data_IF_882904155446
#
_entry.id   IF_882904155446
#
_cell.length_a   1.000
_cell.length_b   1.000
_cell.length_c   1.000
_cell.angle_alpha   90.00
_cell.angle_beta   90.00
_cell.angle_gamma   90.00
#
_symmetry.space_group_name_H-M   'P 1'
#
loop_
_entity.id
_entity.type
_entity.pdbx_description
1 polymer ?
#
# COMPACT_ATOMS: atom_id res chain seq x y z
N UNK A 1 20.29 14.20 92.11
CA UNK A 1 20.00 13.64 90.85
C UNK A 1 18.68 13.62 89.81
N UNK A 2 17.47 13.74 91.00
CA UNK A 2 16.16 13.51 89.95
C UNK A 2 15.91 15.07 89.60
N UNK A 3 16.00 16.29 89.82
CA UNK A 3 15.68 17.26 88.99
C UNK A 3 16.25 17.84 88.12
N UNK A 4 17.06 17.02 87.69
CA UNK A 4 17.53 17.86 86.33
C UNK A 4 17.16 16.37 85.02
N UNK A 5 16.45 15.24 85.68
CA UNK A 5 15.67 14.44 84.62
C UNK A 5 14.42 14.73 84.60
N UNK A 6 13.85 15.28 85.56
CA UNK A 6 12.32 16.06 84.91
C UNK A 6 12.39 16.98 84.50
N UNK A 7 13.42 17.99 84.88
CA UNK A 7 13.57 18.78 83.87
C UNK A 7 14.31 18.81 82.01
N UNK A 8 14.74 17.70 81.82
CA UNK A 8 14.45 17.40 80.88
C UNK A 8 13.60 16.58 80.06
N UNK A 9 12.38 15.71 80.58
CA UNK A 9 11.65 15.35 80.17
C UNK A 9 10.26 16.55 80.11
N UNK A 10 10.22 17.38 80.75
CA UNK A 10 10.02 18.25 80.83
C UNK A 10 9.89 19.27 79.62
N UNK A 11 10.73 19.73 79.58
CA UNK A 11 11.36 20.04 78.41
C UNK A 11 10.88 19.28 77.19
N UNK A 12 11.57 18.16 76.74
CA UNK A 12 10.93 16.82 75.72
C UNK A 12 9.23 16.82 75.72
N UNK A 13 8.61 16.89 76.72
CA UNK A 13 7.34 16.93 76.51
C UNK A 13 6.59 18.65 76.20
N UNK A 14 7.35 19.55 76.60
CA UNK A 14 7.00 20.89 76.05
C UNK A 14 7.38 20.96 74.39
N UNK A 15 8.80 20.26 74.17
CA UNK A 15 8.60 20.49 72.29
C UNK A 15 8.11 19.47 71.73
N UNK A 16 7.40 18.61 72.42
CA UNK A 16 6.40 17.89 71.51
C UNK A 16 5.27 18.63 71.44
N UNK A 17 4.42 19.11 72.92
CA UNK A 17 3.28 19.72 72.80
C UNK A 17 3.74 21.45 71.88
N UNK A 18 4.82 21.88 71.74
CA UNK A 18 4.92 22.88 70.91
C UNK A 18 4.99 22.18 69.34
N UNK A 19 5.38 21.38 68.86
CA UNK A 19 5.47 20.96 67.50
C UNK A 19 3.83 20.70 67.24
N UNK A 20 3.15 20.15 67.96
CA UNK A 20 1.73 19.82 67.60
C UNK A 20 0.73 20.81 67.42
N UNK A 21 1.49 21.73 68.54
CA UNK A 21 0.71 23.02 68.29
C UNK A 21 1.11 23.84 67.24
N UNK A 22 2.34 23.44 66.88
CA UNK A 22 3.33 24.26 65.35
C UNK A 22 2.29 23.47 64.41
N UNK A 23 2.07 22.25 64.31
CA UNK A 23 1.28 21.09 62.88
C UNK A 23 0.06 21.85 63.22
N UNK A 24 -0.98 21.44 64.06
CA UNK A 24 -2.00 22.46 64.24
C UNK A 24 -2.18 23.65 63.77
N UNK A 25 -1.28 24.34 64.04
CA UNK A 25 -1.55 26.01 63.46
C UNK A 25 -0.98 26.17 61.53
N UNK A 26 -0.13 24.77 61.35
CA UNK A 26 -0.03 25.06 59.98
C UNK A 26 -1.09 24.45 59.17
N UNK A 27 -2.04 23.36 59.78
CA UNK A 27 -2.77 22.99 59.11
C UNK A 27 -3.81 23.77 58.85
N UNK A 28 -4.75 24.35 60.10
CA UNK A 28 -5.57 25.52 60.39
C UNK A 28 -5.20 26.62 59.94
N UNK A 29 -4.29 27.15 59.83
CA UNK A 29 -4.02 28.57 59.55
C UNK A 29 -2.90 29.17 58.09
N UNK A 30 -1.52 27.70 57.54
CA UNK A 30 -1.02 27.78 56.51
C UNK A 30 -0.17 29.14 56.78
N UNK A 31 0.34 29.21 58.00
CA UNK A 31 1.14 30.38 58.53
C UNK A 31 2.42 30.48 58.02
N UNK A 32 2.98 29.29 58.15
CA UNK A 32 4.40 28.79 57.20
C UNK A 32 4.32 28.68 55.78
N UNK A 33 3.23 28.50 55.09
CA UNK A 33 3.27 29.00 53.63
C UNK A 33 2.98 30.05 53.79
N UNK A 34 2.52 31.14 54.35
CA UNK A 34 2.24 32.22 53.73
C UNK A 34 3.54 33.23 54.42
N UNK A 35 4.16 32.91 55.38
CA UNK A 35 5.61 33.08 55.70
C UNK A 35 6.39 32.88 54.20
N UNK A 36 6.58 31.55 54.51
CA UNK A 36 7.30 30.91 52.93
C UNK A 36 7.45 31.88 52.10
N UNK A 37 6.13 32.18 51.20
CA UNK A 37 5.89 32.78 50.60
C UNK A 37 6.26 34.26 49.85
N UNK A 38 5.90 35.10 51.25
CA UNK A 38 6.71 36.13 51.39
C UNK A 38 8.47 36.26 51.42
N UNK A 39 8.84 35.69 52.01
CA UNK A 39 10.23 35.08 51.94
C UNK A 39 10.08 34.80 50.22
N UNK A 40 10.06 34.19 49.91
CA UNK A 40 10.35 33.87 48.50
C UNK A 40 10.17 35.10 47.71
N UNK A 41 9.05 36.01 47.84
CA UNK A 41 8.90 37.06 46.67
C UNK A 41 9.64 37.85 47.29
N UNK A 42 10.10 38.03 48.42
CA UNK A 42 11.54 39.29 48.79
C UNK A 42 12.31 38.93 47.92
N UNK A 43 13.06 37.66 48.56
CA UNK A 43 14.29 36.54 47.92
C UNK A 43 14.11 36.82 46.01
N UNK A 44 13.05 37.01 45.26
CA UNK A 44 13.01 36.95 43.76
C UNK A 44 13.45 38.83 43.99
N UNK A 45 12.58 39.55 44.74
CA UNK A 45 13.16 41.29 44.38
C UNK A 45 14.93 41.46 44.61
N UNK A 46 15.15 40.43 45.78
CA UNK A 46 16.52 40.88 45.61
C UNK A 46 17.41 40.61 44.80
N UNK A 47 17.13 38.96 44.10
CA UNK A 47 17.78 38.61 42.97
C UNK A 47 17.81 39.69 42.09
N UNK A 48 16.60 40.09 41.66
CA UNK A 48 16.16 40.97 40.22
C UNK A 48 16.65 42.65 40.57
N UNK A 49 17.29 43.02 42.14
CA UNK A 49 17.84 44.33 42.31
C UNK A 49 19.37 44.29 41.92
N UNK A 50 19.89 42.73 42.62
CA UNK A 50 21.84 42.85 42.71
C UNK A 50 22.06 42.28 41.28
N UNK A 51 21.31 41.57 40.40
CA UNK A 51 22.08 41.08 38.83
C UNK A 51 22.96 40.10 39.66
N UNK A 52 23.10 39.53 40.39
CA UNK A 52 24.16 38.46 41.16
C UNK A 52 22.98 36.89 40.92
N UNK A 53 24.28 35.56 39.98
CA UNK A 53 23.57 34.54 39.67
C UNK A 53 23.41 33.90 41.17
N UNK A 54 23.84 34.38 42.46
CA UNK A 54 23.62 33.38 43.15
C UNK A 54 22.43 34.02 44.10
N UNK A 55 22.04 32.65 44.61
CA UNK A 55 21.00 32.84 45.53
C UNK A 55 20.88 33.28 47.18
N UNK A 56 21.29 34.79 47.03
CA UNK A 56 21.64 35.05 48.33
C UNK A 56 20.73 34.95 49.64
N UNK A 57 19.42 35.23 49.39
CA UNK A 57 18.38 34.56 50.18
C UNK A 57 18.79 33.03 51.01
N UNK A 58 18.96 31.78 49.91
CA UNK A 58 19.71 30.66 50.57
C UNK A 58 20.73 30.60 51.66
N UNK A 59 21.86 31.47 51.22
CA UNK A 59 23.18 31.80 51.81
C UNK A 59 22.58 32.28 52.76
N UNK A 60 21.97 33.38 53.17
CA UNK A 60 21.56 34.36 54.64
C UNK A 60 20.88 33.31 55.10
N UNK A 61 19.47 32.57 54.96
CA UNK A 61 19.08 31.62 55.69
C UNK A 61 20.15 30.72 56.04
N UNK A 62 21.17 30.06 55.32
CA UNK A 62 21.96 29.27 55.53
C UNK A 62 22.70 29.42 56.94
N UNK A 63 23.43 30.76 56.61
CA UNK A 63 24.35 31.47 57.78
C UNK A 63 23.62 31.12 59.46
N UNK A 64 21.74 32.10 58.94
CA UNK A 64 21.43 32.33 59.94
C UNK A 64 21.02 30.96 60.71
N UNK A 65 20.94 29.96 60.27
CA UNK A 65 20.48 28.56 61.18
C UNK A 65 21.78 28.62 61.24
N UNK A 66 22.96 28.23 60.49
CA UNK A 66 24.27 27.48 61.19
C UNK A 66 24.63 28.51 62.52
N UNK A 67 24.52 29.93 62.00
CA UNK A 67 24.46 30.44 63.52
C UNK A 67 23.77 30.09 64.56
N UNK A 68 22.40 29.67 64.44
CA UNK A 68 22.15 29.47 65.54
C UNK A 68 21.43 28.23 65.64
N UNK A 69 22.05 27.28 65.36
CA UNK A 69 23.00 25.30 65.91
C UNK A 69 24.29 25.53 65.87
N UNK A 70 25.10 26.68 65.81
CA UNK A 70 26.41 27.15 66.29
C UNK A 70 26.18 27.45 67.49
N UNK A 71 25.22 28.20 67.91
CA UNK A 71 24.75 28.86 69.49
C UNK A 71 24.19 28.18 70.01
N UNK A 72 22.92 27.36 69.52
CA UNK A 72 22.23 25.96 70.41
C UNK A 72 23.74 25.16 70.58
N UNK A 73 24.54 24.61 69.63
CA UNK A 73 25.45 23.72 70.31
C UNK A 73 26.44 24.15 71.30
N UNK A 74 26.51 25.22 71.16
CA UNK A 74 27.30 26.21 72.51
C UNK A 74 26.42 26.09 73.17
N UNK A 75 25.62 26.12 73.38
CA UNK A 75 24.83 26.47 74.65
C UNK A 75 24.59 25.18 75.28
N UNK A 76 24.42 24.14 74.28
CA UNK A 76 24.31 22.96 74.88
C UNK A 76 25.98 22.38 75.26
N UNK A 77 27.08 22.75 74.73
CA UNK A 77 28.51 22.56 75.08
C UNK A 77 28.50 23.18 76.37
N UNK A 78 28.38 24.29 76.99
CA UNK A 78 28.75 25.11 78.00
C UNK A 78 27.97 24.45 79.02
N UNK A 79 26.51 24.22 78.65
CA UNK A 79 25.41 23.79 79.74
C UNK A 79 25.76 22.02 80.21
N UNK A 80 25.51 21.50 79.38
CA UNK A 80 25.84 19.91 79.57
C UNK A 80 27.07 19.18 79.66
N UNK A 81 28.20 19.62 78.64
CA UNK A 81 29.28 18.79 78.78
C UNK A 81 30.87 19.65 79.17
N UNK A 82 30.85 21.17 79.53
CA UNK A 82 31.93 22.20 79.85
C UNK A 82 31.84 21.79 81.20
N UNK A 83 30.95 21.45 82.24
CA UNK A 83 31.10 21.13 83.73
C UNK A 83 32.09 19.83 83.93
N UNK A 84 31.54 18.50 82.81
CA UNK A 84 32.11 17.37 82.98
C UNK A 84 33.92 17.37 82.37
N UNK A 85 33.90 18.22 81.64
CA UNK A 85 35.12 18.72 80.68
C UNK A 85 36.37 19.19 82.09
N UNK A 86 35.57 20.09 82.55
CA UNK A 86 36.08 20.99 84.01
C UNK A 86 36.73 20.30 85.14
N UNK A 87 35.52 18.92 85.47
CA UNK A 87 35.61 18.10 86.47
C UNK A 87 37.07 17.19 86.29
N UNK A 88 37.24 16.89 84.78
CA UNK A 88 38.43 15.76 84.34
C UNK A 88 39.81 16.45 84.02
N UNK A 89 39.46 17.42 83.85
CA UNK A 89 40.93 18.31 82.96
C UNK A 89 41.38 19.14 83.60
N UNK A 90 42.81 19.10 84.09
CA UNK A 90 43.25 20.65 84.63
C UNK A 90 44.14 21.04 83.67
N UNK A 91 44.33 22.83 83.60
CA UNK A 91 44.79 23.45 82.78
C UNK A 91 45.46 24.31 83.45
N UNK A 92 47.07 23.88 83.35
CA UNK A 92 48.54 24.23 83.54
C UNK A 92 49.33 24.71 82.17
N UNK A 93 49.62 26.28 82.01
CA UNK A 93 50.22 26.09 80.96
C UNK A 93 50.74 25.67 79.80
N UNK A 94 50.13 25.64 79.15
CA UNK A 94 50.06 24.86 77.71
C UNK A 94 49.86 23.58 77.78
N UNK A 95 50.19 22.18 78.69
CA UNK A 95 49.65 20.76 78.62
C UNK A 95 48.23 20.41 79.26
N UNK A 96 47.34 20.03 78.33
CA UNK A 96 46.01 19.69 79.01
C UNK A 96 46.05 17.97 79.60
N UNK A 97 46.25 18.21 81.09
CA UNK A 97 46.42 17.16 81.77
C UNK A 97 45.09 16.54 82.32
N UNK A 98 45.45 15.45 82.85
CA UNK A 98 43.81 14.45 83.35
C UNK A 98 44.08 14.77 84.86
N UNK A 99 43.40 15.64 85.85
CA UNK A 99 43.21 15.95 87.09
C UNK A 99 43.60 14.78 87.75
N UNK A 100 44.67 14.97 87.99
CA UNK A 100 44.96 13.42 88.98
C UNK A 100 45.08 13.47 90.12
N UNK A 101 44.03 12.85 90.69
CA UNK A 101 43.19 12.73 92.12
C UNK A 101 44.21 11.91 93.07
N UNK A 102 44.60 12.22 94.11
CA UNK A 102 45.62 11.86 94.85
C UNK A 102 45.08 10.60 95.96
N UNK A 103 44.45 9.38 95.41
CA UNK A 103 44.92 8.23 95.38
C UNK A 103 44.37 7.21 94.45
N UNK A 104 45.51 6.93 94.05
CA UNK A 104 45.75 5.35 93.19
C UNK A 104 44.79 4.29 93.55
N UNK A 105 43.44 4.59 92.54
CA UNK A 105 42.98 3.24 92.26
C UNK A 105 42.28 3.90 90.70
N UNK A 106 43.16 3.55 89.92
CA UNK A 106 43.28 3.80 87.90
C UNK A 106 41.79 3.54 87.21
N UNK A 107 41.36 2.59 88.39
CA UNK A 107 39.70 2.16 88.09
C UNK A 107 38.59 3.54 88.37
N UNK A 108 38.76 4.36 89.36
CA UNK A 108 38.20 5.30 88.99
C UNK A 108 38.04 6.95 88.20
N UNK A 109 39.09 7.10 87.18
CA UNK A 109 39.05 7.40 86.34
C UNK A 109 38.71 7.08 85.18
N UNK A 110 39.12 5.70 84.54
CA UNK A 110 38.28 4.81 83.51
C UNK A 110 36.67 5.02 83.60
N UNK A 111 36.06 4.62 84.79
CA UNK A 111 35.12 4.84 85.32
C UNK A 111 34.31 6.73 85.04
N UNK A 112 34.88 7.24 85.50
CA UNK A 112 34.54 8.71 85.16
C UNK A 112 34.54 8.79 83.38
N UNK A 113 35.58 8.45 82.72
CA UNK A 113 35.72 8.76 81.22
C UNK A 113 34.68 7.78 80.64
N UNK A 114 34.36 6.95 81.00
CA UNK A 114 33.35 5.56 80.62
C UNK A 114 31.91 6.46 80.86
N UNK A 115 32.02 6.84 82.31
CA UNK A 115 30.66 8.12 82.01
C UNK A 115 29.95 8.68 81.45
N UNK A 116 31.45 9.43 81.19
CA UNK A 116 31.44 10.41 80.17
C UNK A 116 31.11 9.98 78.90
N UNK A 117 31.71 9.33 78.16
CA UNK A 117 31.12 8.26 77.09
C UNK A 117 30.12 7.74 77.11
N UNK A 118 29.28 7.34 78.12
CA UNK A 118 27.88 6.62 78.06
C UNK A 118 27.29 7.88 77.81
N UNK A 119 27.21 9.24 78.37
CA UNK A 119 26.63 10.65 78.41
C UNK A 119 26.63 11.19 76.39
N UNK A 120 27.53 11.06 76.53
CA UNK A 120 27.83 11.62 74.50
C UNK A 120 27.47 10.88 74.08
N UNK A 121 27.65 9.34 74.17
CA UNK A 121 27.19 8.05 73.24
C UNK A 121 25.66 8.64 73.29
N UNK A 122 24.76 8.25 74.47
CA UNK A 122 23.72 8.18 74.67
C UNK A 122 22.86 9.67 74.76
N UNK A 123 23.46 10.42 74.49
CA UNK A 123 22.93 11.74 74.07
C UNK A 123 23.13 12.10 72.01
N UNK A 124 24.29 11.54 71.54
CA UNK A 124 24.83 11.42 69.93
C UNK A 124 24.14 10.62 69.36
N UNK A 125 23.29 9.24 70.01
CA UNK A 125 23.11 8.32 69.15
C UNK A 125 21.67 8.86 68.59
N UNK A 126 20.93 8.88 69.30
CA UNK A 126 19.52 9.81 69.26
C UNK A 126 19.41 10.67 68.20
N UNK A 127 20.17 11.52 67.98
CA UNK A 127 20.49 12.73 67.06
C UNK A 127 20.52 12.21 65.84
N UNK A 128 22.35 11.42 65.81
CA UNK A 128 22.55 10.66 64.63
C UNK A 128 21.17 10.11 64.23
N UNK A 129 20.68 8.98 64.91
CA UNK A 129 19.46 8.06 64.41
C UNK A 129 18.50 8.86 63.43
N UNK A 130 17.89 10.07 64.39
CA UNK A 130 17.02 10.81 64.36
C UNK A 130 17.38 11.46 62.33
N UNK A 131 18.21 12.38 62.81
CA UNK A 131 19.14 12.54 61.29
C UNK A 131 19.04 11.24 60.49
N UNK A 132 19.78 10.00 60.31
CA UNK A 132 20.07 9.49 59.62
C UNK A 132 18.17 8.17 59.30
N UNK A 133 17.37 8.97 59.98
CA UNK A 133 15.64 8.54 59.52
C UNK A 133 15.87 9.64 58.50
N UNK A 134 15.64 10.62 58.90
CA UNK A 134 14.90 11.93 58.18
C UNK A 134 15.71 12.17 56.34
N UNK A 135 17.11 11.58 56.67
CA UNK A 135 18.05 11.19 54.98
C UNK A 135 17.38 10.31 54.33
N UNK A 136 17.06 8.82 55.34
CA UNK A 136 16.23 7.85 54.60
C UNK A 136 14.77 8.43 53.87
N UNK A 137 14.01 8.91 54.48
CA UNK A 137 12.70 9.67 53.98
C UNK A 137 13.21 10.48 53.13
N UNK A 138 13.95 11.49 53.30
CA UNK A 138 14.59 13.03 51.85
C UNK A 138 14.88 11.44 50.76
N UNK A 139 15.75 10.66 50.92
CA UNK A 139 16.27 9.51 49.68
C UNK A 139 14.76 9.26 49.10
N UNK A 140 13.82 8.29 50.05
CA UNK A 140 12.78 7.67 49.69
C UNK A 140 12.18 8.68 48.89
N UNK A 141 11.86 9.78 49.58
CA UNK A 141 11.12 10.60 48.51
C UNK A 141 11.52 11.29 46.95
N UNK A 142 13.16 11.46 46.87
CA UNK A 142 13.64 11.82 45.91
C UNK A 142 13.05 10.46 45.27
N UNK A 143 14.15 8.99 45.36
CA UNK A 143 13.69 8.29 44.94
C UNK A 143 12.15 7.68 44.14
N UNK A 144 11.40 8.19 44.83
CA UNK A 144 10.28 7.67 44.24
C UNK A 144 9.58 8.56 43.66
N UNK A 145 9.84 10.07 43.72
CA UNK A 145 9.30 10.80 42.24
C UNK A 145 10.69 10.91 41.22
N UNK A 146 11.90 10.37 41.32
CA UNK A 146 12.56 9.84 40.06
C UNK A 146 11.79 8.70 39.44
N UNK A 147 11.35 7.45 40.27
CA UNK A 147 10.59 6.51 39.46
C UNK A 147 9.02 6.59 38.97
N UNK A 148 8.19 7.96 39.59
CA UNK A 148 7.60 8.27 38.90
C UNK A 148 7.42 9.21 37.33
N UNK A 149 8.60 10.04 37.32
CA UNK A 149 9.12 10.59 36.53
C UNK A 149 9.64 9.14 35.36
N UNK A 150 10.48 8.85 35.58
CA UNK A 150 11.05 7.47 35.03
C UNK A 150 9.54 6.53 34.04
N UNK A 151 8.76 6.32 34.90
CA UNK A 151 7.22 5.67 34.31
C UNK A 151 6.69 6.52 33.66
N UNK A 152 6.98 7.86 33.74
CA UNK A 152 6.03 8.78 32.77
C UNK A 152 6.45 8.89 31.61
N UNK A 153 7.99 9.10 31.56
CA UNK A 153 8.53 8.87 30.08
C UNK A 153 8.80 7.89 29.68
N UNK A 154 8.97 6.53 29.90
CA UNK A 154 8.91 5.29 29.12
C UNK A 154 7.43 5.00 29.13
N UNK A 155 6.18 5.65 29.28
CA UNK A 155 5.11 5.12 28.70
C UNK A 155 4.88 6.22 27.63
N UNK A 156 5.43 7.86 27.84
CA UNK A 156 5.91 8.33 26.70
C UNK A 156 6.59 7.90 25.35
N UNK A 157 7.30 7.21 25.31
CA UNK A 157 8.13 6.64 24.76
C UNK A 157 7.62 5.37 23.89
N UNK A 158 6.78 4.47 25.12
CA UNK A 158 5.56 3.62 24.15
C UNK A 158 5.10 4.10 23.16
N UNK A 159 4.51 5.63 23.67
CA UNK A 159 3.41 5.76 22.74
C UNK A 159 3.68 6.25 21.44
N UNK A 160 4.94 7.31 21.38
CA UNK A 160 5.62 7.46 20.57
C UNK A 160 6.09 6.57 19.22
N UNK A 161 6.48 5.51 20.23
CA UNK A 161 6.87 3.89 19.19
C UNK A 161 6.20 3.34 18.70
N UNK A 162 4.37 3.58 19.33
CA UNK A 162 3.45 3.28 18.52
C UNK A 162 2.90 4.05 17.53
N UNK A 163 3.01 5.35 17.53
CA UNK A 163 2.86 6.46 16.49
C UNK A 163 3.65 6.32 15.16
N UNK A 164 4.81 5.98 15.41
CA UNK A 164 5.91 5.73 14.67
C UNK A 164 5.61 4.65 13.87
N UNK A 165 5.38 3.50 14.78
CA UNK A 165 4.85 2.19 13.67
C UNK A 165 4.15 2.20 12.84
N UNK A 166 2.62 3.13 13.52
CA UNK A 166 1.72 3.14 12.59
C UNK A 166 2.20 4.39 11.30
N UNK A 167 2.89 5.26 11.57
CA UNK A 167 3.46 5.93 10.14
C UNK A 167 4.53 5.33 9.26
N UNK A 168 5.27 4.31 9.72
CA UNK A 168 6.21 3.57 9.16
C UNK A 168 5.77 2.63 8.15
N UNK A 169 4.30 2.25 8.65
CA UNK A 169 3.53 1.08 8.02
C UNK A 169 2.99 2.28 6.69
N UNK A 170 2.30 2.99 6.89
CA UNK A 170 1.89 4.37 5.96
C UNK A 170 2.90 4.52 4.85
N UNK A 171 4.24 5.08 5.61
CA UNK A 171 5.46 5.53 4.72
C UNK A 171 5.74 4.06 3.67
N UNK A 172 5.88 3.31 4.32
CA UNK A 172 6.10 2.08 3.33
C UNK A 172 5.19 1.05 2.57
N UNK A 173 4.09 1.51 2.38
CA UNK A 173 2.92 1.38 1.47
C UNK A 173 3.08 2.30 0.53
N UNK A 174 3.15 3.77 0.96
CA UNK A 174 3.47 4.94 -0.25
C UNK A 174 4.60 4.37 -0.96
N UNK A 175 6.11 4.27 -0.14
CA UNK A 175 7.50 3.72 -1.06
C UNK A 175 7.79 2.68 -1.72
N UNK A 176 6.05 1.50 -1.41
CA UNK A 176 6.23 0.44 -2.71
C UNK A 176 5.56 1.16 -3.85
N UNK A 177 4.30 1.66 -3.86
CA UNK A 177 3.92 2.34 -4.86
C UNK A 177 4.40 3.43 -5.49
N UNK A 178 5.30 4.01 -4.99
CA UNK A 178 6.20 5.00 -5.70
C UNK A 178 7.12 3.91 -6.50
N UNK A 179 7.87 2.94 -6.09
CA UNK A 179 8.89 2.50 -6.41
C UNK A 179 8.28 1.35 -7.47
N UNK A 180 6.74 1.40 -7.67
CA UNK A 180 6.32 0.22 -8.61
C UNK A 180 6.27 1.58 -9.95
N UNK A 181 5.36 2.73 -9.27
CA UNK A 181 5.00 3.97 -10.47
C UNK A 181 6.87 3.68 -11.28
N UNK A 182 7.91 4.06 -10.71
CA UNK A 182 8.93 4.60 -11.19
C UNK A 182 9.14 3.11 -12.25
N UNK A 183 9.35 1.75 -11.28
CA UNK A 183 9.44 0.40 -12.39
C UNK A 183 9.04 0.31 -13.57
N UNK A 184 7.31 0.61 -13.21
CA UNK A 184 6.10 0.57 -14.76
C UNK A 184 6.52 1.59 -15.59
N UNK A 185 7.10 3.07 -15.18
CA UNK A 185 7.52 3.76 -16.59
C UNK A 185 8.52 3.74 -17.41
N UNK A 186 9.57 2.96 -15.94
CA UNK A 186 10.89 1.95 -16.96
C UNK A 186 11.24 1.38 -17.77
N UNK A 187 10.07 0.42 -17.40
CA UNK A 187 9.40 -0.58 -18.36
C UNK A 187 8.75 -0.17 -20.03
N UNK A 188 7.51 1.09 -19.33
CA UNK A 188 7.27 1.20 -20.55
C UNK A 188 8.38 2.30 -21.88
N UNK A 189 8.63 2.87 -20.97
CA UNK A 189 10.16 3.55 -21.97
C UNK A 189 10.54 2.61 -22.77
N UNK A 190 11.21 1.41 -22.11
CA UNK A 190 11.75 0.36 -22.95
C UNK A 190 10.78 -0.24 -24.01
N UNK A 191 9.29 -0.39 -23.34
CA UNK A 191 8.61 -1.23 -24.32
C UNK A 191 8.41 -0.03 -25.61
N UNK A 192 8.37 1.22 -25.09
CA UNK A 192 7.94 2.34 -26.07
C UNK A 192 9.33 2.45 -27.22
N UNK A 193 10.57 1.92 -27.25
CA UNK A 193 11.54 1.82 -27.76
C UNK A 193 11.58 0.70 -28.77
N UNK A 194 11.42 -0.63 -28.10
CA UNK A 194 10.81 -1.88 -28.85
C UNK A 194 9.81 -1.48 -29.88
N UNK A 195 8.91 -0.79 -29.62
CA UNK A 195 7.57 -0.35 -30.20
C UNK A 195 8.26 0.57 -31.44
N UNK A 196 8.87 1.35 -31.51
CA UNK A 196 9.82 2.23 -32.20
C UNK A 196 10.12 1.17 -33.49
N UNK A 197 11.27 0.42 -33.18
CA UNK A 197 12.39 -0.72 -33.72
C UNK A 197 10.91 -1.55 -34.59
N UNK A 198 9.97 -1.99 -33.96
CA UNK A 198 8.91 -2.36 -34.34
C UNK A 198 8.06 -1.55 -35.57
N UNK A 199 7.82 -0.84 -35.26
CA UNK A 199 6.74 -0.13 -36.41
C UNK A 199 7.62 0.43 -37.35
N UNK A 200 8.55 0.56 -37.17
CA UNK A 200 9.38 1.07 -38.66
C UNK A 200 9.78 0.16 -39.55
N UNK A 201 9.68 -1.27 -38.98
CA UNK A 201 9.71 -2.22 -40.18
C UNK A 201 8.27 -2.60 -40.82
N UNK A 202 9.00 -2.58 -42.12
CA UNK A 202 8.56 -3.10 -43.25
C UNK A 202 7.47 -4.99 -43.21
N UNK A 203 8.40 -5.56 -42.43
CA UNK A 203 8.50 -6.72 -41.80
C UNK A 203 7.16 -6.82 -40.83
N UNK A 204 6.36 -5.85 -40.45
CA UNK A 204 5.11 -5.59 -39.38
C UNK A 204 4.43 -6.35 -40.61
N UNK A 205 4.17 -5.37 -41.24
CA UNK A 205 2.88 -5.22 -42.31
C UNK A 205 3.19 -6.66 -43.22
N UNK A 206 4.16 -7.04 -43.77
CA UNK A 206 4.38 -8.26 -44.51
C UNK A 206 3.88 -9.52 -43.34
N UNK A 207 4.13 -9.54 -41.75
CA UNK A 207 3.84 -10.73 -40.75
C UNK A 207 2.23 -10.08 -40.52
N UNK A 208 1.52 -9.53 -40.94
CA UNK A 208 0.16 -9.06 -40.44
C UNK A 208 -0.72 -9.45 -41.78
N UNK A 209 -0.15 -9.70 -42.76
CA UNK A 209 -0.37 -9.81 -44.08
C UNK A 209 -0.36 -11.36 -44.02
N UNK A 210 0.37 -12.03 -43.75
CA UNK A 210 0.93 -13.18 -44.15
C UNK A 210 0.11 -14.13 -42.46
N UNK A 211 -0.48 -13.59 -41.61
CA UNK A 211 -1.46 -14.08 -41.02
C UNK A 211 -2.87 -14.31 -41.21
N UNK A 212 -2.62 -13.17 -41.48
CA UNK A 212 -4.83 -12.47 -41.71
C UNK A 212 -5.07 -12.47 -43.28
N UNK A 213 -4.09 -12.56 -43.72
CA UNK A 213 -4.39 -11.81 -45.58
C UNK A 213 -4.21 -13.34 -46.73
N UNK A 214 -2.74 -13.36 -46.21
CA UNK A 214 -2.22 -14.74 -47.50
C UNK A 214 -2.55 -16.42 -46.18
N UNK A 215 -2.77 -15.99 -45.55
CA UNK A 215 -3.10 -17.25 -44.55
C UNK A 215 -1.61 -18.43 -44.70
N UNK A 216 -0.61 -18.06 -44.51
CA UNK A 216 0.33 -19.03 -44.55
C UNK A 216 0.23 -19.69 -43.12
N UNK A 217 0.14 -21.00 -43.43
CA UNK A 217 0.34 -21.66 -42.09
C UNK A 217 1.96 -21.85 -41.48
N UNK A 218 3.00 -21.55 -42.24
CA UNK A 218 4.02 -21.34 -42.19
C UNK A 218 4.70 -20.71 -41.05
N UNK A 219 4.21 -19.83 -40.47
CA UNK A 219 5.01 -18.36 -40.27
C UNK A 219 5.73 -18.78 -39.30
N UNK A 220 7.38 -18.44 -39.40
CA UNK A 220 8.34 -18.88 -38.03
C UNK A 220 8.12 -17.56 -37.43
N UNK A 221 7.11 -16.74 -36.78
CA UNK A 221 6.79 -15.62 -36.04
C UNK A 221 7.16 -16.11 -34.56
N UNK A 222 7.68 -17.24 -34.16
CA UNK A 222 8.08 -17.47 -32.93
C UNK A 222 9.80 -17.79 -33.01
N UNK A 223 10.11 -17.43 -34.26
CA UNK A 223 11.85 -17.54 -34.73
C UNK A 223 12.28 -15.80 -34.56
N UNK A 224 11.17 -14.98 -34.65
CA UNK A 224 11.69 -13.47 -34.89
C UNK A 224 11.59 -12.81 -33.13
N UNK A 225 12.94 -13.05 -33.15
CA UNK A 225 13.79 -12.36 -31.99
C UNK A 225 13.40 -10.68 -31.39
N UNK A 226 12.69 -10.57 -32.01
CA UNK A 226 12.49 -8.75 -32.00
C UNK A 226 11.23 -9.10 -31.21
N UNK A 227 10.38 -9.99 -31.81
CA UNK A 227 8.94 -9.96 -31.37
C UNK A 227 8.28 -10.68 -30.18
N UNK A 228 9.50 -11.83 -30.12
CA UNK A 228 9.36 -12.26 -28.70
C UNK A 228 9.58 -10.97 -27.41
N UNK A 229 10.82 -10.78 -27.67
CA UNK A 229 11.29 -9.49 -27.07
C UNK A 229 10.33 -8.38 -26.32
N UNK A 230 9.54 -8.15 -27.40
CA UNK A 230 8.19 -7.60 -27.25
C UNK A 230 6.98 -7.82 -26.57
N UNK A 231 6.46 -9.04 -26.89
CA UNK A 231 5.53 -9.67 -26.67
C UNK A 231 6.06 -9.87 -24.91
N UNK A 232 7.08 -10.47 -24.41
CA UNK A 232 7.81 -10.70 -23.20
C UNK A 232 7.87 -9.11 -22.65
N UNK A 233 8.13 -8.19 -23.03
CA UNK A 233 8.27 -6.67 -22.36
C UNK A 233 6.72 -6.74 -22.21
N UNK A 234 5.76 -6.75 -22.81
CA UNK A 234 4.38 -6.35 -22.68
C UNK A 234 3.80 -7.54 -21.26
N UNK A 235 4.25 -8.84 -21.54
CA UNK A 235 3.77 -9.54 -20.35
C UNK A 235 4.18 -9.38 -19.19
N UNK A 236 5.86 -9.15 -19.50
CA UNK A 236 6.62 -8.45 -17.75
C UNK A 236 5.37 -6.85 -17.33
N UNK A 237 5.01 -5.95 -18.33
CA UNK A 237 4.50 -4.79 -17.70
C UNK A 237 2.87 -5.39 -17.33
N UNK A 238 2.31 -6.54 -17.28
CA UNK A 238 0.90 -6.40 -17.14
C UNK A 238 1.39 -7.47 -15.62
N UNK A 239 2.17 -8.28 -15.80
CA UNK A 239 2.42 -8.86 -14.53
C UNK A 239 3.10 -7.82 -13.71
N UNK A 240 3.99 -6.93 -13.71
CA UNK A 240 3.95 -5.79 -12.88
C UNK A 240 2.74 -4.96 -12.29
N UNK A 241 2.01 -4.61 -13.38
CA UNK A 241 0.54 -4.21 -12.84
C UNK A 241 0.28 -4.95 -12.21
N UNK A 242 -0.28 -6.05 -12.08
CA UNK A 242 -0.60 -6.95 -11.40
C UNK A 242 -0.14 -7.14 -9.68
N UNK A 243 0.97 -7.04 -9.32
CA UNK A 243 1.26 -7.09 -8.22
C UNK A 243 1.09 -5.74 -7.76
N UNK A 244 1.18 -4.48 -8.50
CA UNK A 244 0.35 -3.70 -7.47
C UNK A 244 -1.20 -3.70 -7.24
N UNK A 245 -2.16 -4.74 -8.01
CA UNK A 245 -2.65 -4.51 -7.94
C UNK A 245 -3.29 -5.71 -6.17
N UNK A 246 -2.10 -6.78 -6.05
CA UNK A 246 -2.21 -7.12 -5.01
C UNK A 246 -2.27 -6.36 -3.77
N UNK A 247 -1.12 -4.78 -3.77
CA UNK A 247 -0.82 -4.26 -2.32
C UNK A 247 -2.29 -3.23 -2.09
N UNK A 248 -3.10 -3.24 -3.25
CA UNK A 248 -4.29 -2.33 -3.24
C UNK A 248 -5.80 -3.12 -2.08
N UNK A 249 -6.26 -2.85 -1.37
CA UNK A 249 -7.21 -3.63 -0.58
C UNK A 249 -8.50 -3.41 -1.09
N UNK A 250 -8.73 -2.80 -1.78
CA UNK A 250 -10.04 -2.48 -2.30
C UNK A 250 -10.24 -2.83 -3.61
N UNK A 251 -11.43 -3.92 -4.18
CA UNK A 251 -11.95 -4.89 -5.20
C UNK A 251 -11.81 -3.15 -6.42
N UNK A 252 -12.32 -1.79 -5.80
CA UNK A 252 -12.72 -0.63 -6.76
C UNK A 252 -11.91 -0.22 -7.02
N UNK A 253 -11.23 -0.15 -6.78
CA UNK A 253 -9.56 0.95 -6.93
C UNK A 253 -8.68 -0.35 -7.48
N UNK A 254 -8.48 -1.26 -7.27
CA UNK A 254 -7.65 -2.13 -7.77
C UNK A 254 -8.97 -2.10 -9.47
N UNK A 255 -9.43 -2.61 -9.63
CA UNK A 255 -10.10 -2.38 -11.38
C UNK A 255 -9.73 -1.06 -11.83
N UNK A 256 -9.82 0.16 -10.99
CA UNK A 256 -9.69 1.41 -11.46
C UNK A 256 -8.42 1.66 -11.72
N UNK A 257 -7.53 1.42 -10.93
CA UNK A 257 -6.07 1.25 -11.17
C UNK A 257 -5.71 0.13 -12.48
N UNK A 258 -5.81 -0.76 -12.34
CA UNK A 258 -5.58 -1.87 -13.62
C UNK A 258 -5.50 -1.08 -14.65
N UNK A 259 -7.44 -0.51 -15.20
CA UNK A 259 -7.37 0.38 -15.98
C UNK A 259 -6.68 0.54 -16.97
N UNK A 260 -6.36 2.30 -15.27
CA UNK A 260 -5.53 3.17 -15.91
C UNK A 260 -4.48 2.90 -16.33
N UNK A 261 -3.36 1.65 -15.85
CA UNK A 261 -2.24 1.22 -16.20
C UNK A 261 -2.21 0.57 -17.58
N UNK A 262 -3.36 -0.24 -17.75
CA UNK A 262 -3.83 -0.82 -19.13
C UNK A 262 -3.87 0.18 -19.90
N UNK A 263 -4.66 1.08 -20.21
CA UNK A 263 -4.93 1.80 -21.08
C UNK A 263 -3.87 3.13 -21.60
N UNK A 264 -2.68 3.23 -20.93
CA UNK A 264 -1.43 3.85 -21.02
C UNK A 264 -0.48 2.65 -22.01
N UNK A 265 -0.90 1.33 -21.13
CA UNK A 265 0.05 0.59 -22.31
C UNK A 265 -0.30 0.48 -23.66
N UNK A 266 -1.65 0.51 -23.40
CA UNK A 266 -2.55 0.04 -25.13
C UNK A 266 -2.57 1.23 -25.94
N UNK A 267 -2.63 2.56 -24.97
CA UNK A 267 -2.30 3.64 -26.06
C UNK A 267 -0.78 3.26 -26.75
N UNK A 268 -0.15 3.09 -26.73
CA UNK A 268 1.19 2.70 -26.95
C UNK A 268 1.11 1.44 -28.51
N UNK A 269 0.60 0.95 -28.52
CA UNK A 269 0.08 -0.54 -29.29
C UNK A 269 -0.90 -0.12 -29.95
N UNK A 270 0.12 -0.42 -31.67
CA UNK A 270 -0.65 -0.15 -33.00
C UNK A 270 -1.71 -1.35 -33.22
N UNK A 271 -3.24 -1.32 -33.38
CA UNK A 271 -4.19 -2.28 -33.69
C UNK A 271 -3.90 -3.66 -34.07
N UNK A 272 -3.12 -2.89 -35.29
CA UNK A 272 -2.44 -4.49 -36.45
C UNK A 272 -1.59 -5.24 -35.17
N UNK A 273 -0.95 -4.94 -34.27
CA UNK A 273 0.12 -5.22 -33.18
C UNK A 273 -0.89 -6.22 -32.05
N UNK A 274 -1.77 -5.53 -31.90
CA UNK A 274 -3.08 -5.83 -30.90
C UNK A 274 -3.65 -7.69 -31.80
N UNK A 275 -3.78 -7.28 -33.09
CA UNK A 275 -4.34 -8.38 -33.63
C UNK A 275 -3.48 -9.54 -33.66
N UNK A 276 -2.05 -9.33 -33.81
CA UNK A 276 -0.60 -10.26 -34.01
C UNK A 276 -0.65 -10.73 -32.54
N UNK A 277 -0.65 -9.72 -31.13
CA UNK A 277 -0.78 -10.39 -29.88
C UNK A 277 -1.88 -11.35 -29.54
N UNK A 278 -3.03 -11.31 -30.06
CA UNK A 278 -4.07 -11.77 -30.39
C UNK A 278 -4.15 -13.24 -31.27
N UNK A 279 -3.50 -13.39 -31.99
CA UNK A 279 -3.04 -14.70 -32.89
C UNK A 279 -1.78 -15.82 -32.00
N UNK A 280 -0.73 -14.86 -31.03
CA UNK A 280 0.73 -15.02 -30.48
C UNK A 280 0.03 -16.01 -29.62
N UNK A 281 -0.73 -14.82 -28.79
CA UNK A 281 -1.06 -15.38 -27.51
C UNK A 281 -1.96 -16.43 -27.03
N UNK A 282 -2.64 -17.02 -28.76
CA UNK A 282 -3.60 -18.19 -28.34
C UNK A 282 -2.39 -19.66 -28.25
N UNK A 283 -0.87 -19.69 -29.02
CA UNK A 283 0.03 -20.46 -28.39
C UNK A 283 0.59 -20.32 -27.10
N UNK A 284 0.07 -19.25 -26.66
CA UNK A 284 0.84 -19.34 -25.59
C UNK A 284 0.14 -19.08 -24.32
N UNK A 285 -0.33 -20.09 -23.59
CA UNK A 285 -1.42 -19.95 -22.29
C UNK A 285 -1.15 -18.91 -21.23
N UNK A 286 -0.31 -18.94 -20.78
CA UNK A 286 0.28 -17.99 -19.40
C UNK A 286 0.30 -16.45 -19.78
N UNK A 287 0.79 -16.04 -21.59
CA UNK A 287 0.16 -14.85 -22.02
C UNK A 287 -0.87 -14.50 -22.30
N UNK A 288 -2.29 -15.72 -22.77
CA UNK A 288 -3.48 -15.65 -22.78
C UNK A 288 -4.13 -15.03 -21.61
N UNK A 289 -3.88 -15.38 -20.43
CA UNK A 289 -4.83 -15.86 -19.35
C UNK A 289 -4.06 -14.47 -18.27
N UNK A 290 -2.71 -14.06 -18.75
CA UNK A 290 -2.73 -12.32 -18.64
C UNK A 290 -3.02 -11.40 -19.11
N UNK A 291 -3.09 -11.72 -19.87
CA UNK A 291 -4.63 -10.61 -21.28
C UNK A 291 -5.60 -10.50 -20.77
N UNK A 292 -6.08 -12.07 -20.52
CA UNK A 292 -7.41 -12.02 -20.03
C UNK A 292 -7.98 -11.50 -18.64
N UNK A 293 -7.24 -11.54 -18.06
CA UNK A 293 -7.32 -10.99 -16.20
C UNK A 293 -6.79 -9.44 -16.52
N UNK A 294 -6.47 -8.99 -17.82
CA UNK A 294 -6.07 -7.71 -17.24
C UNK A 294 -6.74 -7.10 -18.11
N UNK A 295 -7.58 -7.53 -18.72
CA UNK A 295 -8.63 -7.11 -19.52
C UNK A 295 -8.63 -6.86 -20.41
N UNK A 296 -7.16 -6.88 -21.64
CA UNK A 296 -6.39 -5.96 -22.01
C UNK A 296 -6.53 -5.31 -23.83
N UNK A 297 -7.75 -6.19 -24.61
CA UNK A 297 -8.65 -5.89 -25.59
C UNK A 297 -9.82 -5.07 -26.03
N UNK A 298 -10.02 -4.01 -24.52
CA UNK A 298 -10.85 -3.19 -24.48
C UNK A 298 -10.91 -1.88 -25.04
N UNK A 299 -9.81 -1.93 -26.31
CA UNK A 299 -9.67 -1.01 -27.16
C UNK A 299 -9.05 -1.33 -28.45
N UNK A 300 -9.40 -2.71 -28.56
CA UNK A 300 -8.89 -3.25 -30.10
C UNK A 300 -10.34 -2.75 -30.91
N UNK A 301 -9.54 -2.43 -31.97
CA UNK A 301 -10.18 -2.59 -33.69
C UNK A 301 -10.45 -4.08 -33.64
N UNK A 302 -11.61 -4.63 -34.00
CA UNK A 302 -11.73 -5.93 -34.83
C UNK A 302 -11.75 -6.07 -36.31
N UNK A 303 -11.14 -4.74 -36.96
CA UNK A 303 -11.35 -4.47 -38.47
C UNK A 303 -10.00 -5.01 -39.21
N UNK A 304 -10.29 -4.89 -40.21
CA UNK A 304 -8.46 -4.90 -40.84
C UNK A 304 -7.72 -3.48 -40.97
N UNK A 305 -6.61 -3.71 -40.70
CA UNK A 305 -5.89 -2.61 -40.39
C UNK A 305 -4.89 -2.44 -41.98
N UNK A 306 -5.23 -2.95 -42.85
CA UNK A 306 -3.60 -2.85 -43.90
C UNK A 306 -4.76 -2.30 -44.86
N UNK A 307 -4.20 -0.70 -44.82
CA UNK A 307 -4.44 0.31 -45.73
C UNK A 307 -4.27 0.00 -48.04
N UNK A 308 -3.22 -0.61 -47.43
CA UNK A 308 -3.28 -0.80 -49.14
C UNK A 308 -3.73 -1.88 -50.18
N UNK A 309 -5.26 -2.65 -49.06
CA UNK A 309 -5.69 -3.41 -49.77
C UNK A 309 -7.47 -2.92 -49.72
N UNK A 310 -7.52 -2.19 -50.40
CA UNK A 310 -8.97 -1.32 -50.22
C UNK A 310 -10.00 -2.05 -50.06
N UNK A 311 -10.27 -3.71 -50.66
CA UNK A 311 -11.36 -4.24 -51.04
C UNK A 311 -11.51 -5.07 -49.45
N UNK A 312 -10.71 -4.84 -48.62
CA UNK A 312 -10.42 -5.52 -47.31
C UNK A 312 -10.69 -4.89 -46.19
N UNK A 313 -10.18 -3.45 -46.49
CA UNK A 313 -9.89 -2.40 -45.15
C UNK A 313 -11.08 -1.90 -45.02
N UNK A 314 -10.77 -2.27 -43.59
CA UNK A 314 -12.40 -1.42 -42.89
C UNK A 314 -13.51 -2.28 -42.56
N UNK A 315 -13.60 -3.87 -43.46
CA UNK A 315 -14.11 -4.49 -42.87
C UNK A 315 -13.75 -5.55 -41.90
N UNK A 316 -14.46 -6.45 -40.48
CA UNK A 316 -14.28 -6.94 -39.87
C UNK A 316 -13.07 -8.05 -40.29
N UNK A 317 -11.88 -8.29 -39.57
CA UNK A 317 -11.11 -9.56 -39.86
C UNK A 317 -11.58 -11.06 -39.43
N UNK A 318 -11.98 -11.49 -40.36
CA UNK A 318 -12.66 -13.32 -39.61
C UNK A 318 -11.42 -13.91 -39.16
N UNK A 319 -10.25 -13.92 -39.82
CA UNK A 319 -9.85 -14.70 -39.23
C UNK A 319 -9.17 -14.26 -37.88
N UNK A 320 -9.08 -13.16 -37.22
CA UNK A 320 -8.99 -12.77 -35.95
C UNK A 320 -10.27 -12.84 -35.19
N UNK A 321 -11.39 -12.84 -35.75
CA UNK A 321 -12.47 -13.50 -34.78
C UNK A 321 -12.31 -14.77 -34.91
N UNK A 322 -11.89 -15.38 -35.58
CA UNK A 322 -12.18 -16.96 -35.34
C UNK A 322 -10.97 -17.31 -34.37
N UNK A 323 -10.16 -16.69 -34.26
CA UNK A 323 -9.03 -16.49 -32.83
C UNK A 323 -9.75 -16.17 -31.81
N UNK A 324 -10.33 -15.04 -31.72
CA UNK A 324 -11.07 -14.17 -30.45
C UNK A 324 -12.35 -14.84 -29.48
N UNK A 325 -13.00 -15.57 -30.57
CA UNK A 325 -13.82 -16.68 -29.47
C UNK A 325 -13.60 -17.82 -28.97
N UNK A 326 -12.01 -18.60 -28.57
CA UNK A 326 -11.16 -18.96 -28.14
C UNK A 326 -11.07 -18.13 -26.45
N UNK A 327 -11.32 -17.24 -26.83
CA UNK A 327 -10.46 -16.33 -25.25
C UNK A 327 -12.04 -15.50 -24.09
N UNK A 328 -11.95 -15.50 -23.40
CA UNK A 328 -13.00 -15.09 -21.99
C UNK A 328 -13.44 -13.82 -22.32
N UNK A 329 -15.14 -13.14 -22.49
CA UNK A 329 -15.00 -12.31 -23.16
C UNK A 329 -14.81 -10.90 -22.05
N UNK A 330 -14.31 -11.48 -21.04
CA UNK A 330 -13.39 -10.35 -19.95
C UNK A 330 -12.57 -9.49 -20.58
N UNK A 331 -11.75 -10.16 -21.34
CA UNK A 331 -10.62 -9.92 -21.87
C UNK A 331 -11.16 -8.46 -22.70
N UNK A 332 -12.41 -8.31 -23.05
CA UNK A 332 -12.75 -7.06 -24.14
C UNK A 332 -13.52 -6.38 -23.09
N UNK A 333 -13.55 -6.07 -21.66
CA UNK A 333 -14.32 -5.20 -20.81
C UNK A 333 -15.14 -4.86 -21.27
N UNK A 334 -15.37 -3.37 -21.50
CA UNK A 334 -16.46 -2.34 -21.64
C UNK A 334 -15.67 -2.03 -23.49
N UNK A 335 -15.29 -2.49 -24.02
CA UNK A 335 -15.14 -2.31 -25.42
C UNK A 335 -16.04 -2.10 -26.69
N UNK A 336 -16.16 -0.60 -26.83
CA UNK A 336 -17.24 -0.38 -27.74
C UNK A 336 -17.82 -0.77 -29.16
N UNK A 337 -16.30 -0.89 -29.90
CA UNK A 337 -16.38 -2.19 -30.98
C UNK A 337 -16.75 -3.26 -30.72
N UNK A 338 -16.77 -3.72 -29.23
CA UNK A 338 -17.11 -5.24 -29.37
C UNK A 338 -18.85 -5.02 -28.83
N UNK A 339 -18.90 -4.14 -28.17
CA UNK A 339 -20.67 -4.33 -27.88
C UNK A 339 -21.10 -3.75 -29.20
N UNK A 340 -20.42 -3.05 -30.16
CA UNK A 340 -21.25 -2.61 -31.97
C UNK A 340 -21.16 -4.14 -32.39
N UNK A 341 -19.91 -5.01 -32.18
CA UNK A 341 -20.17 -6.27 -32.74
C UNK A 341 -21.34 -7.58 -32.05
N UNK A 342 -21.53 -6.91 -31.09
CA UNK A 342 -22.80 -7.99 -30.37
C UNK A 342 -23.93 -7.59 -30.67
N UNK A 343 -24.39 -6.38 -31.69
CA UNK A 343 -25.13 -6.08 -32.32
C UNK A 343 -25.58 -6.88 -33.46
N UNK A 344 -24.89 -7.14 -34.08
CA UNK A 344 -24.87 -7.87 -35.49
C UNK A 344 -24.54 -9.35 -35.70
N UNK A 345 -24.94 -9.99 -36.35
CA UNK A 345 -24.89 -11.18 -36.99
C UNK A 345 -23.64 -11.69 -36.80
N UNK A 346 -22.83 -11.26 -37.32
CA UNK A 346 -21.46 -11.55 -36.98
C UNK A 346 -21.16 -12.35 -35.28
N UNK A 347 -21.57 -11.79 -34.56
CA UNK A 347 -21.68 -12.30 -32.79
C UNK A 347 -21.83 -13.13 -32.49
N UNK A 348 -23.35 -13.43 -33.14
CA UNK A 348 -23.90 -15.29 -33.19
C UNK A 348 -23.18 -16.02 -33.72
N UNK A 349 -22.20 -16.08 -35.11
CA UNK A 349 -21.52 -16.64 -35.91
C UNK A 349 -20.59 -16.97 -34.97
N UNK A 350 -19.56 -15.84 -34.46
CA UNK A 350 -18.35 -16.14 -33.50
C UNK A 350 -18.65 -16.19 -32.18
N UNK A 351 -19.47 -15.87 -31.65
CA UNK A 351 -19.46 -16.02 -29.86
C UNK A 351 -20.88 -16.69 -29.63
N UNK A 352 -21.99 -17.14 -30.52
CA UNK A 352 -22.94 -17.33 -30.16
C UNK A 352 -23.08 -18.97 -29.17
N UNK A 353 -23.68 -19.52 -28.89
CA UNK A 353 -23.72 -20.58 -28.30
C UNK A 353 -23.41 -22.09 -29.01
N UNK A 354 -23.53 -21.66 -30.38
CA UNK A 354 -22.67 -22.84 -31.17
C UNK A 354 -22.16 -21.61 -32.66
N UNK A 355 -20.82 -21.42 -31.82
CA UNK A 355 -20.12 -21.02 -32.87
C UNK A 355 -19.14 -21.22 -33.93
N UNK A 356 -20.52 -21.02 -35.07
CA UNK A 356 -19.72 -21.42 -36.39
C UNK A 356 -20.31 -21.17 -37.66
N UNK A 357 -20.02 -20.63 -38.38
CA UNK A 357 -20.70 -20.35 -39.70
C UNK A 357 -21.48 -21.43 -40.36
N UNK A 358 -21.10 -22.37 -40.15
CA UNK A 358 -22.30 -23.61 -41.18
C UNK A 358 -23.14 -23.92 -40.14
N UNK A 359 -23.24 -23.92 -39.03
CA UNK A 359 -23.76 -24.01 -37.68
C UNK A 359 -25.14 -22.67 -37.56
N UNK A 360 -24.55 -21.76 -38.16
CA UNK A 360 -25.39 -19.94 -37.86
C UNK A 360 -26.46 -20.64 -38.99
N UNK A 361 -26.16 -20.88 -40.59
CA UNK A 361 -26.79 -21.20 -41.29
C UNK A 361 -27.53 -22.16 -41.49
N UNK A 362 -27.36 -23.42 -40.60
CA UNK A 362 -27.77 -24.39 -40.36
C UNK A 362 -29.53 -24.58 -39.55
N UNK A 363 -28.90 -23.35 -38.38
CA UNK A 363 -29.98 -23.27 -37.70
C UNK A 363 -30.99 -22.19 -38.18
N UNK A 364 -30.63 -21.12 -39.22
CA UNK A 364 -31.64 -20.57 -39.79
C UNK A 364 -32.22 -21.61 -41.12
N UNK A 365 -31.50 -22.78 -41.26
CA UNK A 365 -32.14 -23.63 -42.41
C UNK A 365 -31.17 -24.74 -42.74
N UNK A 366 -32.06 -26.33 -42.89
CA UNK A 366 -31.61 -27.38 -42.81
C UNK A 366 -31.21 -27.59 -44.03
N UNK A 367 -31.79 -26.95 -45.03
CA UNK A 367 -31.26 -27.89 -46.64
C UNK A 367 -30.90 -26.63 -47.63
N UNK A 368 -30.92 -27.44 -48.86
CA UNK A 368 -30.41 -26.82 -50.14
C UNK A 368 -31.15 -25.34 -50.39
N UNK A 369 -31.05 -24.32 -50.64
CA UNK A 369 -31.57 -23.22 -50.90
C UNK A 369 -31.52 -23.00 -52.54
N UNK A 370 -33.01 -22.59 -53.21
CA UNK A 370 -32.84 -22.55 -54.76
C UNK A 370 -33.31 -21.29 -54.78
N UNK A 371 -32.23 -21.06 -56.07
CA UNK A 371 -32.61 -19.18 -56.43
C UNK A 371 -32.66 -19.22 -57.45
N UNK A 372 -33.95 -18.93 -58.64
CA UNK A 372 -34.60 -18.97 -59.88
C UNK A 372 -34.09 -17.55 -60.53
N UNK A 373 -33.30 -18.03 -61.25
CA UNK A 373 -32.57 -16.24 -62.40
C UNK A 373 -32.98 -16.56 -63.09
N UNK A 374 -33.02 -15.42 -63.63
CA UNK A 374 -33.04 -15.18 -65.28
C UNK A 374 -31.62 -14.05 -65.95
N UNK A 375 -31.25 -14.91 -67.01
CA UNK A 375 -30.17 -13.76 -67.43
C UNK A 375 -30.43 -13.93 -68.75
N UNK A 376 -30.33 -12.44 -68.76
CA UNK A 376 -30.75 -11.50 -70.11
C UNK A 376 -31.57 -12.85 -71.20
N UNK A 377 -30.83 -12.81 -72.81
CA UNK A 377 -30.99 -13.85 -74.00
C UNK A 377 -30.77 -15.08 -73.33
N UNK A 378 -30.21 -15.72 -72.14
CA UNK A 378 -29.59 -16.97 -72.34
C UNK A 378 -30.87 -18.05 -71.72
N UNK A 379 -31.95 -17.49 -70.92
CA UNK A 379 -32.91 -18.55 -70.42
C UNK A 379 -32.97 -18.46 -68.82
N UNK A 380 -33.71 -19.03 -68.20
CA UNK A 380 -34.19 -19.29 -66.69
C UNK A 380 -33.12 -20.78 -66.36
N UNK A 381 -32.75 -20.11 -65.01
CA UNK A 381 -31.91 -21.12 -64.85
C UNK A 381 -32.09 -21.43 -62.65
N UNK A 382 -31.44 -22.69 -62.73
CA UNK A 382 -31.58 -22.60 -60.83
C UNK A 382 -30.25 -22.86 -60.34
N UNK A 383 -29.94 -21.90 -59.51
CA UNK A 383 -28.91 -21.96 -58.77
C UNK A 383 -29.29 -22.66 -56.86
N UNK A 384 -28.54 -23.77 -57.10
CA UNK A 384 -28.45 -24.15 -55.79
C UNK A 384 -27.75 -24.35 -54.92
N UNK A 385 -27.68 -23.60 -53.72
CA UNK A 385 -26.71 -22.89 -52.78
C UNK A 385 -26.70 -24.28 -51.87
N UNK A 386 -25.94 -25.11 -51.33
CA UNK A 386 -25.47 -25.83 -49.73
C UNK A 386 -24.49 -24.93 -49.13
N UNK A 387 -24.88 -24.86 -47.83
CA UNK A 387 -23.80 -24.68 -46.62
C UNK A 387 -23.28 -25.75 -46.18
N UNK A 388 -22.27 -26.20 -45.98
CA UNK A 388 -21.12 -27.34 -45.64
C UNK A 388 -20.09 -26.59 -44.51
N UNK A 389 -19.73 -27.46 -43.70
CA UNK A 389 -18.44 -27.11 -42.70
C UNK A 389 -17.33 -26.48 -43.22
N UNK A 390 -17.45 -26.72 -44.70
CA UNK A 390 -15.66 -25.94 -45.32
C UNK A 390 -16.20 -24.60 -45.89
N UNK A 391 -17.82 -24.37 -46.50
CA UNK A 391 -17.57 -23.15 -46.74
C UNK A 391 -19.43 -23.43 -47.67
N UNK A 392 -19.44 -22.50 -48.57
CA UNK A 392 -20.61 -23.21 -49.53
C UNK A 392 -20.02 -23.15 -50.95
N UNK A 393 -21.20 -24.22 -51.28
CA UNK A 393 -21.48 -24.56 -52.64
C UNK A 393 -22.43 -24.10 -53.26
N UNK A 394 -22.17 -23.77 -54.89
CA UNK A 394 -23.08 -23.48 -55.56
C UNK A 394 -23.37 -24.24 -56.76
N UNK A 395 -24.22 -25.06 -57.06
CA UNK A 395 -24.55 -24.99 -58.39
C UNK A 395 -25.52 -24.90 -59.44
N UNK A 396 -25.09 -24.63 -60.71
CA UNK A 396 -25.74 -23.90 -61.53
C UNK A 396 -26.63 -24.99 -62.64
N UNK A 397 -27.62 -24.97 -62.71
CA UNK A 397 -28.58 -25.94 -63.54
C UNK A 397 -29.60 -25.12 -64.98
N UNK A 398 -28.90 -24.96 -65.88
CA UNK A 398 -29.33 -24.54 -67.29
C UNK A 398 -30.77 -25.60 -67.26
N UNK A 399 -32.24 -25.19 -67.28
CA UNK A 399 -33.15 -25.90 -67.44
C UNK A 399 -33.74 -26.20 -68.98
N UNK A 400 -32.94 -25.88 -69.47
CA UNK A 400 -33.03 -26.39 -71.40
C UNK A 400 -32.58 -27.70 -71.50
N UNK A 401 -31.01 -27.58 -71.04
CA UNK A 401 -30.18 -29.22 -71.22
C UNK A 401 -29.75 -29.75 -69.74
N UNK A 402 -30.21 -29.44 -68.85
CA UNK A 402 -30.14 -29.84 -67.32
C UNK A 402 -28.52 -30.52 -66.88
N UNK A 403 -27.60 -29.60 -67.39
CA UNK A 403 -26.58 -29.48 -67.59
C UNK A 403 -25.98 -28.57 -65.54
N UNK A 404 -25.24 -29.85 -65.09
CA UNK A 404 -25.20 -29.10 -63.70
C UNK A 404 -23.67 -28.89 -63.55
N UNK A 405 -23.23 -27.50 -63.05
CA UNK A 405 -21.85 -27.14 -62.69
C UNK A 405 -21.88 -26.45 -61.26
N UNK A 406 -21.13 -26.95 -60.66
CA UNK A 406 -20.63 -26.78 -59.00
C UNK A 406 -19.75 -25.88 -58.78
N UNK A 407 -19.32 -25.30 -57.72
CA UNK A 407 -18.32 -24.11 -57.79
C UNK A 407 -18.97 -24.06 -55.96
N UNK A 408 -17.36 -24.47 -55.01
CA UNK A 408 -17.31 -24.42 -53.76
C UNK A 408 -16.78 -22.45 -53.83
N UNK A 409 -16.95 -22.43 -52.75
CA UNK A 409 -16.47 -20.81 -51.95
C UNK A 409 -16.56 -21.14 -50.51
N UNK A 410 -15.16 -21.59 -50.13
CA UNK A 410 -14.45 -21.55 -48.57
C UNK A 410 -15.37 -20.41 -47.97
N UNK A 411 -15.40 -20.27 -46.52
CA UNK A 411 -15.77 -19.37 -45.74
C UNK A 411 -14.59 -18.45 -45.60
N UNK A 412 -13.50 -18.87 -45.55
CA UNK A 412 -12.27 -18.04 -45.77
C UNK A 412 -11.93 -17.21 -46.41
N UNK A 413 -12.83 -17.52 -47.72
CA UNK A 413 -12.75 -16.43 -49.31
C UNK A 413 -13.86 -15.55 -49.41
N UNK A 414 -14.60 -15.59 -48.34
CA UNK A 414 -16.08 -15.02 -48.11
C UNK A 414 -15.72 -13.59 -46.89
N UNK A 415 -16.54 -12.22 -47.80
CA UNK A 415 -16.18 -10.99 -47.02
C UNK A 415 -17.41 -10.90 -46.46
N UNK A 416 -16.95 -10.54 -44.89
CA UNK A 416 -17.87 -10.08 -43.79
C UNK A 416 -18.33 -8.79 -43.35
N UNK A 417 -18.98 -8.21 -43.63
CA UNK A 417 -19.32 -7.04 -43.38
C UNK A 417 -20.39 -6.96 -42.40
N UNK A 418 -20.42 -5.36 -41.56
CA UNK A 418 -21.68 -5.33 -40.54
C UNK A 418 -23.38 -5.79 -40.83
N UNK A 419 -23.33 -5.58 -42.52
CA UNK A 419 -24.92 -5.52 -43.08
C UNK A 419 -24.95 -6.77 -44.11
N UNK A 420 -24.00 -7.36 -44.49
CA UNK A 420 -24.04 -8.30 -45.48
C UNK A 420 -22.86 -9.65 -45.88
N UNK A 421 -23.35 -10.68 -45.78
CA UNK A 421 -22.25 -11.35 -46.32
C UNK A 421 -21.40 -11.76 -47.89
N UNK A 422 -20.17 -11.02 -48.35
CA UNK A 422 -20.01 -11.25 -50.06
C UNK A 422 -19.57 -12.43 -50.17
N UNK A 423 -19.65 -13.29 -50.68
CA UNK A 423 -19.34 -14.58 -51.41
C UNK A 423 -18.98 -14.67 -52.87
N UNK A 424 -18.01 -14.26 -53.27
CA UNK A 424 -17.56 -14.23 -54.86
C UNK A 424 -16.31 -14.90 -55.22
N UNK A 425 -16.78 -15.79 -56.49
CA UNK A 425 -15.63 -16.45 -56.73
C UNK A 425 -15.68 -15.90 -58.43
N UNK A 426 -13.89 -15.79 -58.60
CA UNK A 426 -13.70 -15.11 -60.04
C UNK A 426 -14.80 -14.95 -60.72
N UNK A 427 -14.75 -13.98 -61.07
CA UNK A 427 -15.66 -13.06 -62.05
C UNK A 427 -17.29 -13.54 -62.87
N UNK A 428 -17.83 -14.88 -62.02
CA UNK A 428 -18.54 -15.05 -63.13
C UNK A 428 -19.87 -15.00 -62.15
N UNK A 429 -20.12 -15.45 -60.34
CA UNK A 429 -21.18 -15.03 -59.45
C UNK A 429 -20.70 -14.56 -57.95
N UNK A 430 -21.44 -14.10 -57.79
CA UNK A 430 -21.20 -13.33 -56.37
C UNK A 430 -22.95 -13.63 -56.15
N UNK A 431 -22.87 -13.49 -54.54
CA UNK A 431 -23.87 -13.73 -53.42
C UNK A 431 -23.21 -12.79 -52.76
N UNK A 432 -24.64 -11.97 -52.12
CA UNK A 432 -24.76 -11.10 -51.19
C UNK A 432 -25.87 -11.80 -50.11
N UNK A 433 -25.53 -12.01 -48.54
CA UNK A 433 -26.03 -12.44 -47.71
C UNK A 433 -26.47 -11.30 -46.87
N UNK A 434 -27.60 -10.18 -46.83
CA UNK A 434 -27.58 -9.20 -46.06
C UNK A 434 -28.17 -9.74 -44.44
N UNK A 435 -27.28 -9.17 -43.79
CA UNK A 435 -27.31 -9.29 -42.24
C UNK A 435 -27.17 -11.23 -41.87
N UNK A 436 -26.72 -11.90 -42.76
CA UNK A 436 -26.66 -13.05 -42.85
C UNK A 436 -27.69 -14.07 -42.65
N UNK A 437 -29.09 -13.09 -43.50
CA UNK A 437 -30.36 -13.78 -43.60
C UNK A 437 -30.40 -14.32 -44.70
N UNK A 438 -30.49 -15.71 -45.02
CA UNK A 438 -30.21 -16.83 -46.12
C UNK A 438 -31.63 -16.25 -46.99
N UNK A 439 -32.71 -16.34 -45.95
CA UNK A 439 -34.23 -15.49 -46.81
C UNK A 439 -33.72 -14.23 -47.80
N UNK A 440 -33.08 -13.18 -47.80
CA UNK A 440 -32.81 -12.27 -48.55
C UNK A 440 -31.37 -12.68 -49.43
N UNK A 441 -31.15 -13.44 -49.95
CA UNK A 441 -30.04 -13.43 -50.53
C UNK A 441 -30.27 -12.71 -51.75
N UNK A 442 -29.18 -11.83 -52.59
CA UNK A 442 -29.18 -11.27 -53.74
C UNK A 442 -27.67 -11.37 -54.25
N UNK A 443 -27.68 -11.38 -56.09
CA UNK A 443 -26.91 -11.92 -56.98
C UNK A 443 -26.04 -10.19 -56.42
N UNK A 444 -25.08 -10.56 -56.51
CA UNK A 444 -23.80 -9.53 -56.17
C UNK A 444 -23.23 -9.51 -58.22
N UNK A 445 -23.82 -8.55 -58.56
CA UNK A 445 -23.12 -7.68 -60.34
C UNK A 445 -22.72 -8.88 -61.30
N UNK A 446 -23.48 -9.39 -62.40
CA UNK A 446 -23.17 -9.12 -63.19
C UNK A 446 -24.45 -8.76 -64.13
N UNK A 447 -24.52 -7.58 -64.74
CA UNK A 447 -25.81 -7.30 -65.39
C UNK A 447 -26.60 -7.54 -66.24
N UNK A 448 -26.10 -8.81 -66.46
CA UNK A 448 -27.06 -10.04 -67.20
C UNK A 448 -27.94 -11.25 -66.44
N UNK A 449 -28.10 -10.50 -65.28
CA UNK A 449 -28.70 -11.68 -64.40
C UNK A 449 -29.80 -11.15 -63.10
N UNK A 450 -30.76 -11.32 -63.17
CA UNK A 450 -31.57 -11.14 -62.16
C UNK A 450 -32.58 -12.01 -61.43
N UNK A 451 -32.03 -12.00 -60.58
CA UNK A 451 -32.75 -13.05 -59.68
C UNK A 451 -34.41 -12.60 -59.09
N UNK A 452 -35.33 -13.81 -59.38
CA UNK A 452 -36.74 -14.27 -60.09
C UNK A 452 -37.13 -14.07 -58.48
N UNK A 453 -36.43 -15.66 -57.58
CA UNK A 453 -37.68 -16.07 -56.83
C UNK A 453 -36.42 -17.15 -55.98
N UNK A 454 -36.75 -16.78 -54.02
CA UNK A 454 -35.60 -17.90 -53.75
C UNK A 454 -36.84 -18.74 -52.83
N UNK A 455 -36.54 -20.22 -53.44
CA UNK A 455 -37.44 -21.50 -52.68
C UNK A 455 -36.03 -21.87 -51.82
N UNK A 456 -36.83 -22.10 -50.71
CA UNK A 456 -35.95 -22.61 -48.96
C UNK A 456 -37.17 -23.82 -49.21
N UNK A 457 -36.37 -25.05 -49.55
CA UNK A 457 -37.03 -26.64 -49.50
C UNK A 457 -36.62 -27.38 -47.96
#
# INVERSE_FOLDING_TARGET
MNYKFYMLQFLFSFLILLSILFWWAEVNYSVFYRVREKVKKFCDDIKQQTKLKINICFIMAFLIIGLLIGYLGYQLFDKLYSPYFKEVLDSNNQLITLKKTSNINDSSLIGNWGTFGDFIGGTLNPIIGFISIILLFATWFVTYRTLEVSREELKESTNALKDNAGTQKEIQKTQKLQQFDSLFFNLLKNFQYLNVIYSQQEQHNKQYEDIFIEKNKNIALFQDTNLLQYFSSLNLILITIGKKLDITDNLNEQIETQNYYVDIVLAQVPNGMLHILAWYAFQDKILQKTLENSGFFRNMDFKYYVENKSEIFGNYNFELLLQLHRYDEKIFQNNKKFLDLKSTYLYEIFFGDEPFIYKFFQKQYNKEIVLNVEAGLTGRYELILTFSENGMEYCYRNKANKRLECYSIDYQNMIFTTVSILARQNNNFGFIIPNGDVSKIQIDNLETYKLIDIKII
#
